data_IF_267270245994
#
_entry.id   IF_267270245994
#
_cell.length_a   1.000
_cell.length_b   1.000
_cell.length_c   1.000
_cell.angle_alpha   90.00
_cell.angle_beta   90.00
_cell.angle_gamma   90.00
#
_symmetry.space_group_name_H-M   'P 1'
#
loop_
_entity.id
_entity.type
_entity.pdbx_description
1 polymer ?
#
# COMPACT_ATOMS: atom_id res chain seq x y z
N UNK A 1 -13.72 1.55 22.51
CA UNK A 1 -12.76 2.48 21.54
C UNK A 1 -12.32 1.50 20.60
N UNK A 2 -12.75 0.21 20.32
CA UNK A 2 -12.59 -0.80 19.65
C UNK A 2 -12.88 -1.06 18.17
N UNK A 3 -14.43 -0.35 18.16
CA UNK A 3 -15.35 -0.84 16.78
C UNK A 3 -15.02 0.82 16.01
N UNK A 4 -14.69 1.12 15.93
CA UNK A 4 -14.38 2.50 15.06
C UNK A 4 -12.28 2.38 13.53
N UNK A 5 -11.99 1.59 14.73
CA UNK A 5 -10.75 1.01 13.81
C UNK A 5 -10.83 -0.29 12.85
N UNK A 6 -11.87 -1.09 13.41
CA UNK A 6 -11.96 -2.11 12.40
C UNK A 6 -12.93 -1.64 11.14
N UNK A 7 -13.58 -0.31 11.73
CA UNK A 7 -14.59 -0.29 10.00
C UNK A 7 -13.91 0.23 8.64
N UNK A 8 -12.17 1.32 9.24
CA UNK A 8 -12.10 1.75 7.92
C UNK A 8 -11.10 0.38 7.10
N UNK A 9 -10.55 -0.31 7.88
CA UNK A 9 -9.75 -1.53 7.19
C UNK A 9 -11.15 -2.53 6.17
N UNK A 10 -11.90 -2.68 6.43
CA UNK A 10 -12.91 -3.52 5.60
C UNK A 10 -13.37 -2.83 4.79
N UNK A 11 -13.76 -1.46 4.58
CA UNK A 11 -13.77 -0.33 3.53
C UNK A 11 -12.52 0.15 2.76
N UNK A 12 -11.16 -0.30 3.31
CA UNK A 12 -10.18 0.16 2.39
C UNK A 12 -9.55 -1.99 2.06
N UNK A 13 -10.43 -2.49 2.57
CA UNK A 13 -10.71 -4.05 1.64
C UNK A 13 -11.39 -3.74 0.73
N UNK A 14 -12.36 -3.33 0.90
CA UNK A 14 -13.86 -3.40 -0.31
C UNK A 14 -13.05 -2.44 -1.51
N UNK A 15 -11.76 -1.22 -1.27
CA UNK A 15 -11.88 -0.68 -2.42
C UNK A 15 -10.48 -0.96 -2.68
N UNK A 16 -9.63 -1.94 -2.28
CA UNK A 16 -8.45 -2.72 -3.25
C UNK A 16 -8.96 -4.19 -3.85
N UNK A 17 -10.74 -4.42 -3.28
CA UNK A 17 -11.39 -5.48 -4.30
C UNK A 17 -11.94 -4.99 -5.48
N UNK A 18 -11.94 -3.86 -5.78
CA UNK A 18 -13.07 -3.16 -6.35
C UNK A 18 -12.76 -4.20 -7.94
N UNK A 19 -13.98 -3.77 -8.70
CA UNK A 19 -13.69 -4.69 -10.23
C UNK A 19 -13.07 -3.62 -11.14
N UNK A 20 -13.76 -2.40 -11.08
CA UNK A 20 -13.31 -0.92 -12.14
C UNK A 20 -13.32 0.36 -10.76
N UNK A 21 -12.48 1.27 -11.69
CA UNK A 21 -12.46 2.64 -11.04
C UNK A 21 -13.63 3.19 -10.65
N UNK A 22 -14.89 3.43 -10.84
CA UNK A 22 -15.84 3.78 -10.30
C UNK A 22 -16.35 3.31 -9.08
N UNK A 23 -16.14 1.82 -8.94
CA UNK A 23 -16.38 1.07 -7.85
C UNK A 23 -15.52 1.23 -6.60
N UNK A 24 -14.00 1.89 -7.09
CA UNK A 24 -12.86 1.84 -6.15
C UNK A 24 -13.05 3.64 -5.49
N UNK A 25 -13.68 4.79 -6.28
CA UNK A 25 -14.31 6.05 -6.40
C UNK A 25 -15.16 5.54 -5.31
N UNK A 26 -16.44 5.49 -5.51
CA UNK A 26 -17.70 5.14 -4.30
C UNK A 26 -17.06 4.63 -3.03
N UNK A 27 -16.18 3.73 -3.31
CA UNK A 27 -15.22 3.23 -1.98
C UNK A 27 -14.56 4.30 -0.76
N UNK A 28 -13.71 4.85 -2.03
CA UNK A 28 -13.49 6.36 -1.71
C UNK A 28 -14.07 7.88 -0.70
N UNK A 29 -15.30 8.01 -1.57
CA UNK A 29 -16.51 8.80 -1.19
C UNK A 29 -16.96 8.22 0.23
N UNK A 30 -17.08 7.24 0.38
CA UNK A 30 -17.55 6.35 1.91
C UNK A 30 -16.81 6.34 2.66
N UNK A 31 -15.30 6.41 2.41
CA UNK A 31 -13.81 6.26 3.37
C UNK A 31 -13.71 8.06 3.98
N UNK A 32 -14.10 8.95 3.03
CA UNK A 32 -13.87 10.36 2.71
C UNK A 32 -15.06 10.88 4.00
N UNK A 33 -15.68 10.45 3.58
CA UNK A 33 -17.39 11.13 4.66
C UNK A 33 -17.00 10.60 6.04
N UNK A 34 -16.28 9.41 6.07
CA UNK A 34 -17.08 8.88 7.61
C UNK A 34 -15.15 8.71 8.34
N UNK A 35 -13.82 8.59 7.81
CA UNK A 35 -12.50 9.26 8.31
C UNK A 35 -11.62 10.35 7.95
N UNK A 36 -12.44 11.12 6.56
CA UNK A 36 -11.94 11.85 6.45
C UNK A 36 -11.29 13.12 7.39
N UNK A 37 -12.27 13.04 8.27
CA UNK A 37 -11.85 14.42 9.20
C UNK A 37 -11.09 13.90 10.20
N UNK A 38 -10.46 12.55 10.51
CA UNK A 38 -9.86 11.48 10.91
C UNK A 38 -8.19 11.53 10.46
N UNK A 39 -8.30 11.27 9.32
CA UNK A 39 -7.40 11.15 8.89
C UNK A 39 -7.17 12.41 7.19
N UNK A 40 -7.22 13.60 7.23
CA UNK A 40 -7.35 14.37 5.89
C UNK A 40 -5.71 14.05 5.36
N UNK A 41 -4.56 13.93 5.85
CA UNK A 41 -3.42 13.75 4.88
C UNK A 41 -3.38 12.85 3.82
N UNK A 42 -4.32 11.81 4.65
CA UNK A 42 -4.60 10.33 3.66
C UNK A 42 -5.08 10.62 2.51
N UNK A 43 -6.41 11.41 2.92
CA UNK A 43 -7.52 11.91 1.77
C UNK A 43 -6.85 12.40 0.76
N UNK A 44 -5.75 13.49 1.09
CA UNK A 44 -5.56 14.55 0.08
C UNK A 44 -4.66 13.86 -0.83
N UNK A 45 -3.81 13.20 0.10
CA UNK A 45 -2.73 12.33 -1.04
C UNK A 45 -3.12 11.44 -2.02
N UNK A 46 -4.66 10.42 -1.60
CA UNK A 46 -5.10 9.54 -2.33
C UNK A 46 -5.81 10.41 -3.57
N UNK A 47 -6.26 11.42 -3.25
CA UNK A 47 -7.18 12.19 -4.24
C UNK A 47 -6.14 12.82 -5.46
N UNK A 48 -4.81 13.09 -4.69
CA UNK A 48 -3.40 13.74 -5.52
C UNK A 48 -3.09 12.63 -6.61
N UNK A 49 -3.17 11.35 -5.72
CA UNK A 49 -2.33 10.18 -6.28
C UNK A 49 -3.11 8.92 -6.91
N UNK A 50 -4.52 9.68 -7.42
CA UNK A 50 -5.76 8.46 -7.54
C UNK A 50 -5.53 8.10 -8.54
N UNK A 51 -5.06 8.60 -9.66
CA UNK A 51 -4.69 7.79 -11.06
C UNK A 51 -3.87 6.66 -10.76
N UNK A 52 -2.58 6.99 -10.14
CA UNK A 52 -1.70 6.29 -9.62
C UNK A 52 -2.26 4.93 -8.88
N UNK A 53 -3.16 5.01 -7.90
CA UNK A 53 -3.37 4.12 -6.94
C UNK A 53 -5.02 3.05 -7.63
N UNK A 54 -5.43 3.35 -8.85
CA UNK A 54 -6.23 2.78 -9.42
C UNK A 54 -5.75 1.89 -10.46
N UNK A 55 -4.74 2.75 -11.33
CA UNK A 55 -3.37 1.72 -12.26
C UNK A 55 -3.80 0.08 -12.37
N UNK A 56 -3.47 -0.52 -10.98
CA UNK A 56 -3.65 -1.81 -10.85
C UNK A 56 -4.97 -2.09 -11.30
N UNK A 57 -5.99 -1.48 -11.09
CA UNK A 57 -7.38 -2.17 -11.76
C UNK A 57 -7.22 -2.43 -13.67
N UNK A 58 -6.43 -2.24 -14.00
CA UNK A 58 -5.93 -2.45 -15.45
C UNK A 58 -5.56 -4.01 -15.92
N UNK A 59 -5.25 -4.47 -14.54
CA UNK A 59 -4.60 -5.83 -14.50
C UNK A 59 -5.72 -6.84 -14.19
N UNK A 60 -5.68 -8.14 -14.57
CA UNK A 60 -7.15 -8.83 -14.58
C UNK A 60 -7.35 -9.44 -12.93
N UNK A 61 -8.59 -9.54 -12.13
CA UNK A 61 -8.33 -9.56 -11.36
C UNK A 61 -7.95 -10.88 -10.70
N UNK A 62 -7.47 -12.22 -11.08
CA UNK A 62 -6.55 -13.06 -10.51
C UNK A 62 -4.84 -12.22 -10.05
N UNK A 63 -4.58 -11.29 -10.65
CA UNK A 63 -3.31 -11.02 -10.47
C UNK A 63 -3.45 -9.86 -9.97
N UNK A 64 -4.30 -8.91 -9.47
CA UNK A 64 -4.45 -7.80 -8.32
C UNK A 64 -4.34 -8.28 -6.84
N UNK A 65 -4.35 -9.67 -6.54
CA UNK A 65 -4.20 -9.86 -5.52
C UNK A 65 -2.74 -10.05 -5.57
N UNK A 66 -1.75 -10.24 -6.38
CA UNK A 66 -0.34 -10.15 -6.23
C UNK A 66 0.28 -9.01 -5.64
N UNK A 67 -0.43 -7.69 -6.92
CA UNK A 67 -0.18 -6.27 -6.51
C UNK A 67 -0.58 -5.51 -5.23
N UNK A 68 -1.41 -6.32 -4.11
CA UNK A 68 -2.22 -5.51 -3.13
C UNK A 68 -1.16 -6.29 -2.64
N UNK A 69 -1.25 -7.65 -2.34
CA UNK A 69 -0.70 -8.12 -1.22
C UNK A 69 0.39 -7.54 -0.56
N UNK A 70 0.34 -7.18 0.63
CA UNK A 70 1.77 -6.86 1.06
C UNK A 70 2.68 -7.93 1.72
N UNK A 71 2.44 -8.86 1.75
CA UNK A 71 3.05 -10.08 2.56
C UNK A 71 4.40 -9.90 1.56
N UNK A 72 4.62 -10.05 0.40
CA UNK A 72 5.73 -10.77 -0.11
C UNK A 72 6.63 -9.19 -0.18
N UNK A 73 6.57 -7.95 -0.12
CA UNK A 73 6.64 -6.59 -0.56
C UNK A 73 7.54 -6.57 1.07
N UNK A 74 6.50 -6.66 2.18
CA UNK A 74 6.78 -6.67 3.50
C UNK A 74 8.07 -7.56 3.95
N UNK A 75 7.95 -9.25 3.29
CA UNK A 75 8.66 -9.98 3.57
C UNK A 75 10.07 -9.29 3.00
N UNK A 76 10.15 -8.63 2.03
CA UNK A 76 11.24 -8.47 1.25
C UNK A 76 11.81 -7.02 2.06
N UNK A 77 11.11 -5.96 2.31
CA UNK A 77 11.13 -5.11 3.18
C UNK A 77 12.28 -5.58 4.56
N UNK A 78 11.67 -6.26 5.18
CA UNK A 78 11.47 -6.94 6.58
C UNK A 78 13.34 -7.34 6.26
N UNK A 79 13.23 -8.34 5.13
CA UNK A 79 14.66 -9.31 4.56
C UNK A 79 15.57 -7.85 4.66
N UNK A 80 15.81 -6.87 3.90
CA UNK A 80 16.75 -5.79 3.53
C UNK A 80 17.08 -4.99 5.16
N UNK A 81 15.78 -4.23 5.54
CA UNK A 81 16.48 -4.19 6.77
C UNK A 81 17.35 -5.21 7.69
N UNK A 82 16.85 -6.54 7.73
CA UNK A 82 17.76 -7.06 8.69
C UNK A 82 19.27 -7.65 8.11
N UNK A 83 18.99 -7.32 6.62
CA UNK A 83 20.75 -7.48 5.99
C UNK A 83 21.56 -5.91 6.66
N UNK A 84 20.84 -4.90 5.93
CA UNK A 84 21.38 -3.72 6.28
C UNK A 84 21.57 -3.37 7.80
N UNK A 85 20.66 -3.94 9.09
CA UNK A 85 21.39 -3.53 10.13
C UNK A 85 22.45 -3.48 10.48
N UNK A 86 23.43 -4.79 10.29
CA UNK A 86 24.86 -5.44 10.39
C UNK A 86 25.72 -4.41 9.89
N UNK A 87 25.09 -3.40 9.11
CA UNK A 87 25.94 -2.32 8.27
C UNK A 87 25.79 -1.31 8.89
N UNK A 88 27.27 -0.59 9.90
CA UNK A 88 27.07 0.76 10.37
C UNK A 88 27.90 1.88 9.54
N UNK A 89 28.61 1.25 8.90
CA UNK A 89 28.99 2.14 7.78
C UNK A 89 29.18 1.79 6.22
N UNK A 90 28.68 1.73 5.25
CA UNK A 90 28.63 2.13 3.93
C UNK A 90 30.00 2.38 3.12
N UNK A 91 30.67 1.74 2.98
CA UNK A 91 32.00 1.96 2.41
C UNK A 91 31.38 1.92 0.78
N UNK A 92 31.27 3.49 0.57
CA UNK A 92 31.31 3.78 -1.07
C UNK A 92 29.76 2.88 -1.87
N UNK A 93 29.10 3.75 -2.58
CA UNK A 93 28.33 3.78 -3.28
C UNK A 93 28.17 2.35 -4.26
N UNK A 94 29.26 1.26 -3.80
CA UNK A 94 29.41 -0.09 -4.67
C UNK A 94 28.88 -1.19 -4.16
N UNK A 95 28.53 -1.15 -2.72
CA UNK A 95 28.55 -2.66 -2.22
C UNK A 95 26.98 -2.64 -1.92
N UNK A 96 26.16 -2.24 -2.68
CA UNK A 96 24.48 -2.13 -2.67
C UNK A 96 24.47 -3.75 -3.45
N UNK A 97 24.65 -4.14 -4.71
CA UNK A 97 24.60 -5.31 -5.05
C UNK A 97 24.68 -6.66 -4.52
N UNK A 98 25.88 -6.88 -3.71
CA UNK A 98 25.62 -7.60 -2.53
C UNK A 98 24.93 -7.92 -1.57
N UNK A 99 24.01 -7.71 -1.29
CA UNK A 99 22.57 -7.74 -0.99
C UNK A 99 21.65 -8.22 -1.52
N UNK A 100 22.11 -8.22 -2.77
CA UNK A 100 20.61 -9.20 -3.57
C UNK A 100 21.44 -10.35 -4.21
N UNK A 101 22.62 -10.73 -4.10
CA UNK A 101 23.36 -12.00 -4.67
C UNK A 101 24.20 -12.80 -3.44
N UNK A 102 22.99 -13.61 -2.80
CA UNK A 102 23.44 -14.70 -2.22
C UNK A 102 21.78 -15.55 -1.88
#
# INVERSE_FOLDING_TARGET
MGLEEDGYKEVLKAMYEAHYEGEWKLGFERFKKTWGKLYPEVVKSWERDMDNLTSYLKYPYALRRFIYTTNSLKRLIKEVKRRTKAIEVFPSIYPLRRLFIM
#
